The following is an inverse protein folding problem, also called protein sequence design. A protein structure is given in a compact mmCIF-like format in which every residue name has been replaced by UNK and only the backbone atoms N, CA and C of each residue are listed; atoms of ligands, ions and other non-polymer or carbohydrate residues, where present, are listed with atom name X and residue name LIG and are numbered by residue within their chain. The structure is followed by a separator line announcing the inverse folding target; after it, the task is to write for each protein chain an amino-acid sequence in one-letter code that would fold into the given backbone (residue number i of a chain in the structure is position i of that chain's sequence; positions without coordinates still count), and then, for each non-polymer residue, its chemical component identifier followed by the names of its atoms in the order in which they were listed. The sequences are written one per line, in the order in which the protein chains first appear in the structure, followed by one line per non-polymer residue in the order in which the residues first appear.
data_IF_651509401351
#
_entry.id   IF_651509401351
#
_cell.length_a   1.000
_cell.length_b   1.000
_cell.length_c   1.000
_cell.angle_alpha   90.00
_cell.angle_beta   90.00
_cell.angle_gamma   90.00
#
_symmetry.space_group_name_H-M   'P 1'
#
loop_
_entity.id
_entity.type
_entity.pdbx_description
1 polymer ?
#
# COMPACT_ATOMS: atom_id res chain seq x y z
N UNK A 1 -5.36 -12.45 3.99
CA UNK A 1 -5.39 -13.57 4.47
C UNK A 1 -5.86 -13.09 5.89
N UNK A 2 -5.93 -14.29 6.60
CA UNK A 2 -7.26 -14.61 7.91
C UNK A 2 -5.90 -14.36 9.26
N UNK A 3 -6.48 -14.50 10.70
CA UNK A 3 -5.64 -14.22 11.94
C UNK A 3 -4.97 -15.27 12.07
N UNK A 4 -5.78 -16.62 11.91
CA UNK A 4 -5.40 -17.67 11.66
C UNK A 4 -4.22 -18.80 11.13
N UNK A 5 -3.35 -17.60 10.00
CA UNK A 5 -2.62 -17.77 9.18
C UNK A 5 -1.61 -16.63 9.49
N UNK A 6 -1.54 -15.82 9.83
CA UNK A 6 -0.79 -14.59 10.55
C UNK A 6 0.15 -14.88 11.73
N UNK A 7 1.72 -14.69 11.52
CA UNK A 7 2.68 -15.12 12.47
C UNK A 7 1.77 -14.98 13.68
N UNK A 8 2.15 -15.93 14.60
CA UNK A 8 1.96 -16.37 16.41
C UNK A 8 0.13 -15.81 16.22
N UNK A 9 -0.56 -16.76 15.48
CA UNK A 9 -1.58 -16.59 15.26
C UNK A 9 -2.64 -17.40 16.43
N UNK A 10 -1.60 -18.73 17.18
CA UNK A 10 -2.29 -19.10 18.25
C UNK A 10 -2.39 -18.24 19.70
N UNK A 11 -1.27 -17.85 20.34
CA UNK A 11 -1.61 -16.86 21.38
C UNK A 11 -2.19 -15.55 20.57
N UNK A 12 -2.24 -15.10 19.82
CA UNK A 12 -2.85 -13.80 19.36
C UNK A 12 -4.63 -14.24 19.43
N UNK A 13 -4.64 -15.51 18.95
CA UNK A 13 -6.46 -16.06 18.62
C UNK A 13 -6.82 -16.44 20.73
N UNK A 14 -5.95 -16.68 21.45
CA UNK A 14 -6.07 -17.18 22.81
C UNK A 14 -6.56 -15.78 23.58
N UNK A 15 -6.08 -14.42 23.43
CA UNK A 15 -6.04 -13.19 24.21
C UNK A 15 -7.08 -12.58 23.44
N UNK A 16 -7.46 -12.90 22.41
CA UNK A 16 -8.36 -12.28 21.13
C UNK A 16 -10.15 -11.69 22.32
N UNK A 17 -10.46 -10.89 23.45
CA UNK A 17 -11.31 -10.96 23.69
C UNK A 17 -11.22 -9.63 23.67
N UNK A 18 -12.13 -8.84 22.85
CA UNK A 18 -12.63 -8.05 22.39
C UNK A 18 -14.03 -7.26 22.06
N UNK A 19 -15.03 -7.69 22.68
CA UNK A 19 -16.43 -7.68 22.55
C UNK A 19 -17.22 -6.27 22.18
N UNK A 20 -16.01 -5.45 22.16
CA UNK A 20 -16.38 -4.12 21.36
C UNK A 20 -15.48 -3.86 19.67
N UNK A 21 -15.32 -4.79 19.53
CA UNK A 21 -14.56 -4.74 18.30
C UNK A 21 -15.69 -5.94 17.58
N UNK A 22 -16.24 -5.78 16.34
CA UNK A 22 -17.20 -6.08 15.51
C UNK A 22 -16.56 -6.75 14.28
N UNK A 23 -16.47 -7.73 13.41
CA UNK A 23 -16.18 -7.73 11.91
C UNK A 23 -17.67 -7.94 11.50
N UNK A 24 -17.90 -7.44 10.15
CA UNK A 24 -18.92 -8.01 9.28
C UNK A 24 -18.26 -8.27 8.01
N UNK A 25 -18.24 -9.99 7.60
CA UNK A 25 -17.53 -9.57 5.97
C UNK A 25 -18.23 -10.20 5.45
N UNK A 26 -18.61 -9.58 3.96
CA UNK A 26 -19.06 -9.93 3.24
C UNK A 26 -19.31 -10.52 2.03
N UNK A 27 -20.02 -11.90 2.02
CA UNK A 27 -19.66 -13.19 1.23
C UNK A 27 -19.42 -12.61 -0.36
N UNK A 28 -18.44 -13.28 -1.09
CA UNK A 28 -18.00 -12.92 -2.14
C UNK A 28 -19.31 -13.36 -3.48
N UNK A 29 -19.56 -11.88 -4.01
CA UNK A 29 -20.24 -11.68 -5.24
C UNK A 29 -20.46 -11.04 -6.40
N UNK A 30 -20.16 -11.29 -7.56
CA UNK A 30 -19.64 -10.69 -8.81
C UNK A 30 -21.12 -10.95 -9.21
N UNK A 31 -20.99 -9.47 -10.16
CA UNK A 31 -22.56 -9.07 -10.22
C UNK A 31 -22.47 -8.52 -11.68
N UNK A 32 -23.38 -9.00 -12.70
CA UNK A 32 -23.03 -7.54 -13.60
C UNK A 32 -23.88 -6.36 -13.53
N UNK A 33 -24.52 -6.28 -12.94
CA UNK A 33 -25.56 -4.75 -12.41
C UNK A 33 -25.03 -4.51 -10.71
N UNK A 34 -25.19 -3.58 -10.51
CA UNK A 34 -25.24 -3.07 -8.89
C UNK A 34 -26.51 -3.89 -8.46
N UNK A 35 -25.93 -4.49 -6.93
CA UNK A 35 -27.08 -4.90 -5.98
C UNK A 35 -27.30 -3.86 -4.98
N UNK A 36 -28.69 -3.78 -4.47
CA UNK A 36 -29.28 -3.14 -3.43
C UNK A 36 -28.88 -4.01 -1.92
N UNK A 37 -28.24 -5.50 -2.08
CA UNK A 37 -27.29 -5.86 -0.42
C UNK A 37 -27.06 -6.51 -0.75
N UNK A 38 -26.41 -7.35 -0.08
CA UNK A 38 -25.58 -8.06 0.18
C UNK A 38 -25.59 -9.61 1.57
N UNK A 39 -25.24 -10.41 1.07
CA UNK A 39 -25.23 -11.30 2.28
C UNK A 39 -23.63 -10.95 3.62
N UNK A 40 -23.55 -11.20 4.42
CA UNK A 40 -22.95 -11.01 5.17
C UNK A 40 -23.21 -11.66 6.86
N UNK A 41 -22.14 -11.27 7.47
CA UNK A 41 -22.70 -11.34 8.98
C UNK A 41 -21.83 -10.71 10.15
N UNK A 42 -21.78 -9.95 11.19
CA UNK A 42 -21.65 -9.74 12.41
C UNK A 42 -20.80 -10.52 13.55
N UNK A 43 -19.77 -10.68 13.57
CA UNK A 43 -18.85 -11.50 14.66
C UNK A 43 -18.48 -10.77 15.54
N UNK A 44 -18.47 -11.09 16.96
CA UNK A 44 -17.44 -10.09 17.63
C UNK A 44 -16.44 -10.96 17.68
N UNK A 45 -15.43 -10.19 18.24
CA UNK A 45 -13.81 -10.42 18.34
C UNK A 45 -14.08 -10.79 20.00
N UNK A 46 -13.81 -12.47 19.22
CA UNK A 46 -13.52 -13.78 20.75
C UNK A 46 -12.28 -14.58 19.94
N UNK A 47 -12.25 -15.16 21.23
CA UNK A 47 -11.14 -16.19 21.06
C UNK A 47 -11.72 -17.22 19.44
N UNK A 48 -12.79 -17.54 19.74
CA UNK A 48 -13.70 -18.15 18.92
C UNK A 48 -13.45 -18.22 17.23
N UNK A 49 -13.62 -16.59 17.23
CA UNK A 49 -14.28 -15.86 15.75
C UNK A 49 -12.87 -14.93 15.60
N UNK A 50 -11.89 -14.74 15.83
CA UNK A 50 -10.93 -13.79 15.42
C UNK A 50 -9.85 -14.87 14.66
N UNK A 51 -9.60 -15.93 14.51
CA UNK A 51 -9.24 -16.61 13.56
C UNK A 51 -9.73 -16.76 12.06
N UNK A 52 -10.81 -16.24 12.08
CA UNK A 52 -12.11 -16.25 11.04
C UNK A 52 -11.82 -14.64 10.00
N UNK A 53 -11.36 -13.53 10.89
CA UNK A 53 -10.96 -12.04 10.81
C UNK A 53 -10.27 -12.19 9.59
N UNK A 54 -10.34 -10.90 8.51
CA UNK A 54 -8.74 -10.52 8.46
C UNK A 54 -7.75 -10.15 9.11
N UNK A 55 -7.01 -10.36 8.93
CA UNK A 55 -5.42 -10.37 9.83
C UNK A 55 -5.01 -8.69 9.54
N UNK A 56 -5.00 -7.88 8.40
CA UNK A 56 -4.99 -6.62 8.37
C UNK A 56 -5.76 -5.93 9.04
N UNK A 57 -7.38 -5.94 8.80
CA UNK A 57 -8.42 -5.18 9.62
C UNK A 57 -8.82 -5.49 10.70
N UNK A 58 -8.21 -6.71 11.34
CA UNK A 58 -8.59 -6.86 12.56
C UNK A 58 -7.17 -6.03 13.63
N UNK A 59 -6.17 -6.51 13.34
CA UNK A 59 -4.77 -5.65 13.77
C UNK A 59 -4.58 -3.91 13.84
N UNK A 60 -5.44 -3.36 12.77
CA UNK A 60 -5.94 -1.94 12.22
C UNK A 60 -6.72 -1.92 13.65
N UNK A 61 -8.24 -2.48 13.85
CA UNK A 61 -9.00 -2.41 14.37
C UNK A 61 -8.74 -2.20 16.03
N UNK A 62 -8.15 -3.06 16.16
CA UNK A 62 -7.56 -3.61 17.75
C UNK A 62 -6.42 -2.65 18.23
N UNK A 63 -6.01 -1.89 17.41
CA UNK A 63 -4.92 -0.72 17.82
C UNK A 63 -5.59 0.37 17.87
N UNK A 64 -7.12 0.55 16.45
CA UNK A 64 -7.51 1.74 17.23
C UNK A 64 -8.60 1.58 18.26
N UNK A 65 -9.27 0.52 18.70
CA UNK A 65 -9.76 0.59 19.90
C UNK A 65 -8.79 1.06 20.89
N UNK A 66 -7.83 0.28 21.04
CA UNK A 66 -6.42 0.21 22.01
C UNK A 66 -6.70 2.07 22.76
N UNK A 67 -6.33 2.76 21.77
CA UNK A 67 -5.89 4.22 21.23
C UNK A 67 -6.95 4.84 21.40
N UNK A 68 -8.12 4.54 20.80
CA UNK A 68 -9.65 5.63 21.12
C UNK A 68 -10.65 5.16 22.30
N UNK A 69 -10.10 4.16 22.97
CA UNK A 69 -11.14 3.68 23.66
C UNK A 69 -12.78 3.57 23.28
N UNK A 70 -12.67 3.41 22.31
CA UNK A 70 -14.57 3.64 21.20
C UNK A 70 -14.13 2.05 20.98
N UNK A 71 -15.97 1.82 20.81
CA UNK A 71 -15.79 0.46 20.08
C UNK A 71 -15.69 0.48 18.19
N UNK A 72 -15.18 -0.70 17.91
CA UNK A 72 -14.73 -0.64 16.46
C UNK A 72 -15.44 -1.45 15.30
N UNK A 73 -16.13 -1.06 14.87
CA UNK A 73 -16.95 -1.70 13.56
C UNK A 73 -16.06 -2.03 12.54
N UNK A 74 -16.11 -3.25 11.89
CA UNK A 74 -14.72 -3.35 10.48
C UNK A 74 -15.97 -4.03 9.60
N UNK A 75 -15.59 -3.57 8.38
CA UNK A 75 -16.43 -4.34 7.29
C UNK A 75 -15.35 -4.79 6.44
N UNK A 76 -15.37 -6.19 6.56
CA UNK A 76 -14.61 -6.57 5.35
C UNK A 76 -15.25 -7.18 4.50
N UNK A 77 -15.22 -6.70 3.12
CA UNK A 77 -15.05 -6.81 1.76
C UNK A 77 -13.95 -6.84 0.90
N UNK A 78 -13.57 -7.78 0.93
CA UNK A 78 -12.45 -8.77 -0.01
C UNK A 78 -12.67 -9.81 -0.46
N UNK A 79 -11.57 -10.04 -1.70
CA UNK A 79 -11.65 -11.18 -2.64
C UNK A 79 -10.30 -11.43 -3.31
N UNK A 80 -9.30 -12.55 -2.70
CA UNK A 80 -7.83 -12.99 -3.42
C UNK A 80 -7.72 -12.75 -4.77
N UNK A 81 -7.31 -12.70 -5.54
CA UNK A 81 -7.25 -12.27 -6.86
C UNK A 81 -7.48 -11.73 -7.88
N UNK A 82 -7.79 -10.30 -7.25
CA UNK A 82 -8.98 -9.83 -7.93
C UNK A 82 -7.89 -8.28 -8.31
N UNK A 83 -8.26 -7.70 -9.85
CA UNK A 83 -7.87 -6.46 -10.00
C UNK A 83 -8.92 -5.40 -9.71
N UNK A 84 -7.78 -4.05 -9.35
CA UNK A 84 -8.98 -2.68 -8.84
C UNK A 84 -9.91 -2.48 -10.19
N UNK A 85 -9.98 -2.58 -10.81
CA UNK A 85 -11.22 -2.07 -11.98
C UNK A 85 -12.51 -3.16 -11.64
N UNK A 86 -12.29 -4.47 -11.04
CA UNK A 86 -13.50 -5.04 -10.51
C UNK A 86 -13.95 -4.57 -9.19
N UNK A 87 -13.59 -3.37 -8.56
CA UNK A 87 -14.00 -2.56 -7.23
C UNK A 87 -14.20 -1.49 -7.76
N UNK A 88 -13.93 -0.82 -8.73
CA UNK A 88 -14.48 0.29 -9.11
C UNK A 88 -15.47 0.19 -9.74
N UNK A 89 -16.38 1.70 -10.36
CA UNK A 89 -17.94 1.73 -10.65
C UNK A 89 -17.30 1.82 -12.31
N UNK A 90 -18.61 0.86 -13.13
CA UNK A 90 -18.31 0.88 -14.43
C UNK A 90 -18.38 2.08 -15.28
N UNK A 91 -19.39 3.33 -15.11
CA UNK A 91 -19.37 4.44 -15.20
C UNK A 91 -18.23 5.29 -15.10
N UNK A 92 -17.55 5.78 -14.40
CA UNK A 92 -16.31 6.06 -13.78
C UNK A 92 -15.42 5.86 -14.98
N UNK A 93 -14.99 4.07 -14.98
CA UNK A 93 -14.52 3.96 -15.75
C UNK A 93 -14.33 4.01 -16.75
N UNK A 94 -15.68 4.30 -17.20
CA UNK A 94 -16.02 4.51 -19.19
C UNK A 94 -15.76 5.75 -19.88
N UNK A 95 -15.34 6.85 -18.57
CA UNK A 95 -14.90 7.66 -18.80
C UNK A 95 -13.58 8.20 -18.84
N UNK A 96 -12.78 7.47 -18.14
CA UNK A 96 -11.72 7.34 -18.04
C UNK A 96 -11.06 6.80 -19.75
N UNK A 97 -10.42 7.30 -20.62
CA UNK A 97 -10.04 6.84 -21.80
C UNK A 97 -8.52 5.94 -21.23
N UNK A 98 -7.89 5.76 -20.27
CA UNK A 98 -6.81 5.96 -19.86
C UNK A 98 -6.65 4.27 -19.79
N UNK A 99 -8.15 3.89 -19.57
CA UNK A 99 -8.73 2.50 -18.85
C UNK A 99 -9.34 1.98 -20.26
N UNK A 100 -9.29 2.30 -21.31
CA UNK A 100 -9.97 1.72 -22.57
C UNK A 100 -9.44 0.20 -22.56
N UNK A 101 -8.08 -0.18 -22.34
CA UNK A 101 -7.28 -1.15 -22.35
C UNK A 101 -7.55 -2.54 -21.26
N UNK A 102 -8.39 -1.65 -20.45
CA UNK A 102 -8.68 -2.92 -19.14
C UNK A 102 -10.34 -3.68 -20.00
N UNK A 103 -11.05 -3.09 -20.36
CA UNK A 103 -11.87 -3.76 -21.16
C UNK A 103 -11.83 -4.83 -22.35
N UNK A 104 -10.64 -4.35 -23.08
CA UNK A 104 -10.71 -5.32 -24.09
C UNK A 104 -10.61 -6.85 -23.78
N UNK A 105 -10.25 -7.55 -22.78
CA UNK A 105 -9.97 -8.60 -22.28
C UNK A 105 -11.47 -9.44 -22.56
N UNK A 106 -12.80 -8.42 -21.93
CA UNK A 106 -13.87 -8.82 -21.49
C UNK A 106 -15.35 -8.51 -22.52
N UNK A 107 -15.07 -8.14 -23.90
CA UNK A 107 -15.62 -7.78 -25.39
C UNK A 107 -16.83 -8.72 -25.33
N UNK A 108 -16.82 -9.89 -25.29
CA UNK A 108 -17.38 -11.45 -25.58
C UNK A 108 -17.50 -11.98 -24.16
N UNK A 109 -17.49 -11.68 -23.37
CA UNK A 109 -17.63 -12.36 -22.02
C UNK A 109 -18.70 -11.97 -20.94
N UNK A 110 -20.19 -12.50 -21.00
CA UNK A 110 -21.45 -11.92 -20.69
C UNK A 110 -21.20 -12.18 -19.06
N UNK A 111 -21.10 -13.42 -18.87
CA UNK A 111 -21.15 -13.59 -17.63
C UNK A 111 -20.21 -12.98 -16.67
N UNK A 112 -21.25 -13.02 -15.32
CA UNK A 112 -20.21 -12.60 -14.50
C UNK A 112 -18.92 -13.05 -14.24
N UNK A 113 -17.91 -12.10 -13.55
CA UNK A 113 -16.63 -12.82 -13.64
C UNK A 113 -16.09 -11.66 -12.06
N UNK A 114 -15.19 -12.12 -11.13
CA UNK A 114 -14.53 -11.53 -10.22
C UNK A 114 -13.32 -10.62 -10.33
N UNK A 115 -12.87 -10.55 -11.91
CA UNK A 115 -11.68 -9.48 -12.49
C UNK A 115 -12.46 -8.56 -13.74
N UNK A 116 -13.91 -8.73 -14.03
CA UNK A 116 -14.93 -8.16 -15.24
C UNK A 116 -14.68 -6.79 -14.02
N UNK A 117 -14.38 -5.80 -14.70
CA UNK A 117 -14.92 -4.18 -14.65
C UNK A 117 -15.99 -4.27 -13.69
N UNK A 118 -15.93 -3.43 -12.69
CA UNK A 118 -16.80 -3.56 -11.37
C UNK A 118 -17.71 -4.48 -11.43
N UNK A 119 -17.62 -5.45 -11.51
CA UNK A 119 -18.20 -6.66 -11.15
C UNK A 119 -18.70 -7.25 -9.55
N UNK A 120 -17.11 -6.34 -9.02
CA UNK A 120 -17.32 -7.05 -6.97
C UNK A 120 -17.72 -5.66 -6.54
N UNK A 121 -17.34 -4.72 -7.50
CA UNK A 121 -18.12 -2.94 -7.01
C UNK A 121 -19.52 -3.53 -6.77
N UNK A 122 -19.88 -3.79 -7.85
CA UNK A 122 -21.57 -3.98 -8.16
C UNK A 122 -22.16 -4.91 -6.67
N UNK A 123 -21.58 -6.32 -6.43
CA UNK A 123 -22.19 -7.39 -5.89
C UNK A 123 -21.73 -6.75 -4.31
N UNK A 124 -20.80 -5.97 -3.89
CA UNK A 124 -19.70 -6.28 -2.46
C UNK A 124 -19.30 -4.79 -2.20
N UNK A 125 -19.87 -3.28 -2.86
CA UNK A 125 -19.50 -2.31 -2.30
C UNK A 125 -20.56 -1.43 -2.43
N UNK A 126 -21.18 -1.52 -3.66
CA UNK A 126 -22.58 -1.11 -4.54
C UNK A 126 -23.46 -1.24 -2.99
N UNK A 127 -23.59 -2.58 -2.39
CA UNK A 127 -24.57 -2.75 -0.78
C UNK A 127 -24.41 -2.03 0.05
N UNK A 128 -23.25 -1.66 0.66
CA UNK A 128 -22.58 -0.66 1.20
C UNK A 128 -22.57 0.68 0.81
N UNK A 129 -22.73 1.35 -0.11
CA UNK A 129 -23.08 2.76 -0.25
C UNK A 129 -24.03 3.43 0.55
N UNK A 130 -23.79 3.93 1.18
CA UNK A 130 -24.55 4.89 2.24
C UNK A 130 -24.49 4.31 3.58
N UNK A 131 -23.84 3.19 4.16
CA UNK A 131 -23.32 2.77 5.48
C UNK A 131 -22.97 3.40 5.98
N UNK A 132 -22.93 3.92 7.24
CA UNK A 132 -22.04 5.19 7.76
C UNK A 132 -20.61 4.76 8.42
N UNK A 133 -19.71 4.95 7.19
CA UNK A 133 -18.60 4.29 7.53
C UNK A 133 -17.32 5.27 7.38
N UNK A 134 -16.48 5.72 8.91
CA UNK A 134 -15.33 6.61 8.69
C UNK A 134 -14.25 6.55 7.95
N UNK A 135 -14.15 5.88 6.89
CA UNK A 135 -13.37 5.56 5.75
C UNK A 135 -12.84 4.03 5.49
N UNK A 136 -11.93 3.83 4.72
CA UNK A 136 -11.66 2.34 3.73
C UNK A 136 -10.06 2.23 4.60
N UNK A 137 -9.76 1.37 3.81
CA UNK A 137 -8.39 0.49 4.26
C UNK A 137 -8.29 -0.33 2.73
N UNK A 138 -7.46 -0.02 2.23
CA UNK A 138 -7.25 -1.50 0.68
C UNK A 138 -6.20 -1.32 0.73
N UNK A 139 -6.25 -2.75 0.43
CA UNK A 139 -4.72 -3.79 0.63
C UNK A 139 -4.92 -5.01 -0.59
N UNK A 140 -4.91 -3.94 -2.01
CA UNK A 140 -4.41 -4.92 -3.21
C UNK A 140 -3.31 -3.96 -3.92
N UNK A 141 -2.93 -5.20 -5.28
CA UNK A 141 -1.58 -4.12 -6.05
C UNK A 141 -1.68 -5.52 -7.08
N UNK A 142 -1.17 -6.96 -6.59
CA UNK A 142 -0.48 -7.52 -6.74
C UNK A 142 -1.27 -8.10 -8.25
N UNK A 143 -2.31 -8.28 -8.57
CA UNK A 143 -3.14 -8.65 -9.48
C UNK A 143 -2.82 -7.72 -10.98
N UNK A 144 -2.85 -6.08 -10.61
CA UNK A 144 -2.53 -5.17 -11.34
C UNK A 144 -0.89 -4.84 -11.91
N UNK A 145 0.21 -5.83 -11.19
CA UNK A 145 1.42 -5.83 -11.42
C UNK A 145 2.28 -6.47 -12.10
N UNK A 146 1.41 -6.86 -13.16
CA UNK A 146 1.72 -8.18 -13.77
C UNK A 146 2.55 -7.83 -15.04
N UNK A 147 2.82 -6.58 -15.47
CA UNK A 147 3.46 -5.69 -15.81
C UNK A 147 3.80 -4.28 -16.03
N UNK A 148 4.87 -3.80 -16.17
CA UNK A 148 5.17 -2.13 -15.73
C UNK A 148 4.18 -1.47 -16.45
N UNK A 149 3.64 -1.75 -17.81
CA UNK A 149 2.44 -0.90 -18.16
C UNK A 149 1.00 -1.16 -17.53
N UNK A 150 0.64 -2.12 -16.74
CA UNK A 150 -0.20 -2.81 -15.65
C UNK A 150 -0.12 -1.58 -14.54
N UNK A 151 1.40 -1.74 -13.85
CA UNK A 151 1.19 -0.93 -12.46
C UNK A 151 1.82 0.47 -12.89
N UNK A 152 2.10 1.15 -13.88
CA UNK A 152 2.19 2.70 -14.04
C UNK A 152 0.13 2.91 -13.95
N UNK A 153 -0.55 2.00 -14.84
CA UNK A 153 -1.84 2.27 -14.51
C UNK A 153 -2.85 2.48 -13.73
N UNK A 154 -1.81 1.69 -12.51
CA UNK A 154 -2.22 2.30 -11.00
C UNK A 154 -2.49 3.33 -10.67
N UNK A 155 -1.18 4.13 -10.75
CA UNK A 155 -1.19 5.52 -10.31
C UNK A 155 -2.73 6.18 -11.06
N UNK A 156 -3.28 5.94 -11.48
CA UNK A 156 -4.61 6.78 -12.10
C UNK A 156 -6.04 6.07 -11.83
N UNK A 157 -5.98 4.60 -11.45
CA UNK A 157 -6.91 3.34 -11.26
C UNK A 157 -7.19 3.44 -9.74
N UNK A 158 -5.93 3.65 -8.59
CA UNK A 158 -6.56 4.03 -7.20
C UNK A 158 -6.86 5.48 -6.85
N UNK A 159 -6.75 6.49 -7.33
CA UNK A 159 -7.12 7.62 -7.05
C UNK A 159 -8.42 7.91 -8.13
N UNK A 160 -9.08 7.28 -9.19
CA UNK A 160 -10.52 6.81 -9.29
C UNK A 160 -11.51 6.39 -8.57
N UNK A 161 -10.77 5.17 -8.19
CA UNK A 161 -11.73 4.07 -7.03
C UNK A 161 -11.92 4.97 -5.63
N UNK A 162 -10.80 5.64 -5.27
CA UNK A 162 -11.00 6.76 -4.25
C UNK A 162 -12.02 7.86 -4.61
N UNK A 163 -12.17 8.61 -5.52
CA UNK A 163 -13.06 9.42 -5.99
C UNK A 163 -14.47 9.18 -6.26
N UNK A 164 -14.58 7.77 -6.56
CA UNK A 164 -15.91 7.02 -7.06
C UNK A 164 -16.44 6.66 -5.51
N UNK A 165 -15.67 6.10 -4.95
CA UNK A 165 -16.49 5.91 -3.57
C UNK A 165 -17.07 6.91 -2.92
N UNK A 166 -15.79 8.44 -2.51
CA UNK A 166 -16.26 9.24 -1.97
C UNK A 166 -17.63 10.01 -2.12
N UNK A 167 -17.56 10.43 -3.64
CA UNK A 167 -18.48 10.24 -4.43
C UNK A 167 -19.96 9.78 -4.29
N UNK A 168 -19.70 8.47 -4.10
CA UNK A 168 -21.09 6.97 -4.06
C UNK A 168 -21.41 7.42 -2.08
N UNK A 169 -20.32 7.49 -1.25
CA UNK A 169 -21.03 7.84 0.23
C UNK A 169 -21.36 8.68 0.47
N UNK A 170 -21.41 10.32 -0.22
CA UNK A 170 -22.19 11.06 0.01
C UNK A 170 -21.37 12.03 1.35
N UNK A 171 -20.76 11.97 1.97
CA UNK A 171 -20.32 12.17 3.47
C UNK A 171 -19.75 13.39 3.17
N UNK A 172 -19.84 14.34 2.30
CA UNK A 172 -19.34 15.37 2.68
C UNK A 172 -17.72 16.22 1.91
N UNK A 173 -17.15 15.15 1.30
CA UNK A 173 -15.58 15.38 1.03
C UNK A 173 -14.62 14.22 1.43
N UNK A 174 -13.47 14.74 1.51
CA UNK A 174 -12.20 14.05 1.75
C UNK A 174 -11.98 13.28 3.87
N UNK A 175 -12.35 14.53 3.81
CA UNK A 175 -12.11 14.62 5.42
C UNK A 175 -12.88 14.18 6.07
N UNK A 176 -13.87 13.51 5.70
CA UNK A 176 -15.21 12.58 6.57
C UNK A 176 -15.22 11.09 5.82
N UNK A 177 -14.27 11.17 4.46
CA UNK A 177 -14.20 9.54 4.19
C UNK A 177 -12.51 9.81 3.73
N UNK A 178 -11.72 9.51 4.73
CA UNK A 178 -10.43 9.24 4.66
C UNK A 178 -10.40 7.57 3.76
N UNK A 179 -9.25 7.30 3.38
CA UNK A 179 -8.61 6.34 2.23
C UNK A 179 -7.13 6.20 2.88
N UNK A 180 -6.69 5.38 3.09
CA UNK A 180 -5.86 4.28 3.30
C UNK A 180 -5.21 3.26 2.64
N UNK A 181 -3.87 2.89 2.29
CA UNK A 181 -3.61 1.49 1.64
C UNK A 181 -2.60 1.35 2.05
N UNK A 182 -2.06 -0.03 1.76
CA UNK A 182 -1.32 -0.89 1.83
C UNK A 182 0.07 -0.83 0.82
N UNK A 183 1.09 -0.43 0.81
CA UNK A 183 2.01 -0.40 -0.01
C UNK A 183 2.21 -1.94 -0.17
N UNK A 184 2.78 -2.66 -1.38
CA UNK A 184 3.32 -3.96 -2.04
C UNK A 184 4.21 -4.33 -0.65
N UNK A 185 4.27 -5.49 -0.27
CA UNK A 185 5.34 -5.62 0.89
C UNK A 185 6.71 -6.28 -0.22
N UNK A 186 7.91 -6.57 -0.01
CA UNK A 186 9.12 -7.46 -0.56
C UNK A 186 8.34 -8.71 -1.03
N UNK A 187 8.59 -9.04 -2.07
CA UNK A 187 8.30 -10.34 -2.96
C UNK A 187 9.04 -11.08 -3.87
N UNK A 188 9.61 -11.73 -4.39
CA UNK A 188 10.58 -12.77 -5.04
C UNK A 188 11.82 -12.91 -4.34
N UNK A 189 13.05 -13.67 -5.22
CA UNK A 189 14.27 -13.42 -5.04
C UNK A 189 15.05 -12.13 -4.87
N UNK A 190 15.65 -11.68 -3.92
CA UNK A 190 16.28 -10.45 -4.16
C UNK A 190 16.88 -10.18 -5.01
N UNK A 191 16.61 -9.11 -5.87
CA UNK A 191 17.42 -8.22 -6.97
C UNK A 191 18.52 -7.59 -6.33
N UNK A 192 19.97 -7.62 -6.94
CA UNK A 192 20.97 -6.62 -6.73
C UNK A 192 20.97 -6.00 -7.71
N UNK A 193 20.65 -6.50 -9.04
CA UNK A 193 20.68 -5.48 -9.84
C UNK A 193 19.82 -4.05 -10.13
N UNK A 194 20.37 -2.51 -9.96
CA UNK A 194 19.55 -1.63 -9.74
C UNK A 194 19.12 -0.74 -11.29
N UNK A 195 19.83 -1.46 -12.38
CA UNK A 195 19.36 -1.16 -13.71
C UNK A 195 17.79 -2.08 -13.68
N UNK A 196 17.87 -2.88 -13.54
CA UNK A 196 16.74 -3.89 -13.58
C UNK A 196 15.06 -3.24 -13.28
N UNK A 197 14.15 -2.59 -13.83
CA UNK A 197 13.31 -1.89 -13.43
C UNK A 197 11.98 -3.47 -13.86
N UNK A 198 11.76 -3.10 -12.45
CA UNK A 198 10.34 -4.19 -12.43
C UNK A 198 8.72 -4.04 -12.33
N UNK A 199 7.50 -4.53 -12.26
CA UNK A 199 6.17 -3.72 -12.35
C UNK A 199 5.93 -3.62 -10.97
N UNK A 200 6.41 -4.61 -10.18
CA UNK A 200 6.12 -4.62 -8.60
C UNK A 200 7.01 -3.27 -7.64
N UNK A 201 8.18 -2.77 -8.06
CA UNK A 201 8.99 -1.46 -8.39
C UNK A 201 7.83 -0.19 -8.24
N UNK A 202 7.86 -0.36 -9.86
CA UNK A 202 6.51 0.79 -10.38
C UNK A 202 5.58 0.84 -9.74
N UNK A 203 5.00 -0.49 -9.55
CA UNK A 203 3.32 -0.51 -8.66
C UNK A 203 3.79 0.18 -6.94
N UNK A 204 4.68 0.10 -6.54
CA UNK A 204 4.94 1.12 -5.47
C UNK A 204 5.29 2.54 -5.58
N UNK A 205 5.97 3.13 -6.56
CA UNK A 205 5.65 4.07 -7.48
C UNK A 205 4.65 4.70 -7.36
N UNK A 206 4.15 4.11 -8.19
CA UNK A 206 2.48 4.71 -8.32
C UNK A 206 1.24 4.18 -7.04
N UNK A 207 1.70 3.59 -6.04
CA UNK A 207 1.17 4.05 -4.92
C UNK A 207 1.36 4.81 -4.21
N UNK A 208 2.48 5.57 -4.33
CA UNK A 208 3.31 6.39 -3.93
C UNK A 208 2.50 8.01 -3.90
N UNK A 209 2.53 7.95 -5.61
CA UNK A 209 1.73 9.27 -6.06
C UNK A 209 0.51 9.64 -5.95
N UNK A 210 -0.42 8.67 -5.31
CA UNK A 210 -1.42 8.54 -4.77
C UNK A 210 -1.66 9.50 -3.74
N UNK A 211 -0.62 9.58 -2.84
CA UNK A 211 -0.64 10.84 -1.88
C UNK A 211 -0.85 11.64 -2.02
N UNK A 212 -1.18 12.29 -3.48
CA UNK A 212 -1.24 13.25 -3.71
C UNK A 212 -2.52 13.97 -3.29
N UNK A 213 -3.59 12.68 -2.99
CA UNK A 213 -4.94 12.88 -2.76
C UNK A 213 -5.48 13.64 -1.17
N UNK A 214 -5.83 14.57 -1.03
CA UNK A 214 -6.48 14.98 0.36
C UNK A 214 -7.04 13.77 1.10
N UNK A 215 -6.85 13.80 2.59
CA UNK A 215 -7.22 13.07 3.55
C UNK A 215 -6.70 11.22 3.07
N UNK A 216 -5.44 11.45 2.80
CA UNK A 216 -4.74 9.96 2.15
C UNK A 216 -3.61 9.33 2.87
N UNK A 217 -3.21 8.06 3.16
CA UNK A 217 -2.12 7.70 3.69
C UNK A 217 -1.80 6.11 3.45
N UNK A 218 -0.35 5.75 3.12
CA UNK A 218 0.06 4.96 2.94
C UNK A 218 0.65 4.06 4.04
N UNK A 219 0.58 3.04 4.30
CA UNK A 219 1.34 1.77 5.23
C UNK A 219 2.46 1.06 4.31
N UNK A 220 3.91 2.04 4.58
CA UNK A 220 4.97 1.11 3.92
C UNK A 220 5.20 -0.03 4.28
N UNK A 221 5.38 -0.91 3.70
CA UNK A 221 5.67 -2.61 4.16
C UNK A 221 6.58 -3.41 3.67
N UNK A 222 7.82 -2.56 3.15
CA UNK A 222 8.46 -3.36 2.42
C UNK A 222 9.53 -4.34 2.90
N UNK A 223 9.73 -3.71 4.52
CA UNK A 223 9.95 -5.06 5.47
C UNK A 223 9.56 -5.95 6.05
N UNK A 224 8.40 -5.99 5.24
CA UNK A 224 7.81 -7.11 6.08
C UNK A 224 7.49 -8.55 4.86
N UNK A 225 8.07 -8.38 3.99
CA UNK A 225 7.53 -9.15 2.56
C UNK A 225 8.34 -10.16 2.99
N UNK A 226 7.56 -11.18 2.15
CA UNK A 226 8.56 -12.96 2.21
C UNK A 226 9.13 -12.93 0.55
N UNK A 227 10.22 -13.72 0.18
CA UNK A 227 10.50 -13.81 -1.06
C UNK A 227 10.00 -15.13 -1.58
N UNK A 228 9.21 -15.78 -1.34
CA UNK A 228 8.49 -17.10 -1.26
C UNK A 228 7.17 -16.97 -1.13
N UNK A 229 6.33 -15.94 -0.72
CA UNK A 229 5.13 -16.29 -0.25
C UNK A 229 4.40 -14.35 -0.68
N UNK A 230 3.97 -14.05 -1.44
CA UNK A 230 2.75 -12.92 -1.44
C UNK A 230 2.09 -12.77 -0.37
N UNK A 231 1.79 -13.86 0.31
CA UNK A 231 0.86 -12.93 1.58
C UNK A 231 1.52 -13.00 2.69
N UNK A 232 2.06 -12.03 3.20
CA UNK A 232 3.28 -12.05 4.28
C UNK A 232 2.38 -12.18 6.07
N UNK A 233 3.24 -13.21 6.77
CA UNK A 233 2.22 -13.60 7.80
C UNK A 233 2.72 -12.55 9.02
N UNK A 234 3.30 -11.15 8.93
CA UNK A 234 3.35 -10.54 9.61
C UNK A 234 2.29 -9.56 9.29
N UNK A 235 1.26 -9.66 9.52
CA UNK A 235 -0.14 -8.75 9.39
C UNK A 235 -0.26 -8.18 10.64
N UNK A 236 0.20 -7.97 11.73
CA UNK A 236 0.66 -7.18 12.76
C UNK A 236 1.06 -5.38 12.19
N UNK A 237 1.80 -5.73 11.85
CA UNK A 237 3.05 -4.07 11.53
C UNK A 237 2.15 -4.18 10.39
N UNK A 238 1.55 -4.45 9.48
CA UNK A 238 0.55 -4.11 8.14
C UNK A 238 -0.67 -3.27 8.90
N UNK A 239 -1.20 -3.68 9.98
CA UNK A 239 -2.61 -3.36 10.40
C UNK A 239 -1.71 -1.96 11.34
N UNK A 240 -0.97 -2.17 12.24
CA UNK A 240 -0.69 -1.58 12.96
C UNK A 240 -0.26 -0.37 12.26
N UNK A 241 0.44 -0.14 11.16
CA UNK A 241 0.87 1.11 10.00
C UNK A 241 -0.45 1.46 9.30
N UNK A 242 -0.81 0.78 9.45
CA UNK A 242 -2.57 1.73 8.78
C UNK A 242 -3.38 2.17 10.04
N UNK A 243 -3.19 1.66 11.07
CA UNK A 243 -3.85 2.04 12.19
C UNK A 243 -3.28 3.36 12.27
N UNK A 244 -2.08 3.40 12.53
CA UNK A 244 -1.10 4.81 12.99
C UNK A 244 -1.39 5.70 11.35
N UNK A 245 -1.46 5.71 10.56
CA UNK A 245 -1.93 6.27 8.99
C UNK A 245 -3.42 6.87 9.66
N UNK A 246 -4.40 6.04 10.49
CA UNK A 246 -5.76 6.89 10.26
C UNK A 246 -5.87 7.23 11.74
N UNK A 247 -4.93 7.03 12.81
CA UNK A 247 -4.78 7.86 14.12
C UNK A 247 -4.80 9.66 13.45
N UNK A 248 -3.20 9.66 13.02
CA UNK A 248 -2.84 10.87 12.44
C UNK A 248 -4.01 11.73 11.25
N UNK A 249 -4.65 11.37 10.83
CA UNK A 249 -5.14 11.56 9.68
C UNK A 249 -6.67 11.54 10.18
N UNK A 250 -7.26 10.75 10.68
CA UNK A 250 -9.01 10.86 10.46
C UNK A 250 -8.85 11.15 12.11
N UNK A 251 -8.58 10.89 13.30
CA UNK A 251 -8.69 11.35 14.25
C UNK A 251 -7.45 12.24 15.29
N UNK A 252 -6.93 12.43 13.75
CA UNK A 252 -5.99 13.92 14.13
C UNK A 252 -5.09 13.78 15.52
N UNK A 253 -4.81 12.35 16.12
CA UNK A 253 -3.35 12.25 16.93
C UNK A 253 -2.07 12.92 16.39
N UNK A 254 -1.71 13.39 17.59
CA UNK A 254 -0.64 13.58 17.21
C UNK A 254 0.72 12.68 17.16
N UNK A 255 0.96 12.45 15.97
CA UNK A 255 2.43 10.94 15.74
C UNK A 255 2.78 11.04 14.62
N UNK A 256 3.92 10.36 14.83
CA UNK A 256 4.25 9.91 12.73
C UNK A 256 3.75 9.22 11.93
N UNK A 257 2.80 9.60 11.31
CA UNK A 257 1.82 8.67 10.40
C UNK A 257 2.43 7.68 9.69
N UNK A 258 3.84 7.98 8.90
CA UNK A 258 3.89 7.19 8.05
C UNK A 258 5.31 6.81 7.89
N UNK A 259 6.24 6.05 7.48
CA UNK A 259 7.52 6.20 7.06
C UNK A 259 8.53 7.38 6.29
N UNK A 260 9.83 7.45 5.83
CA UNK A 260 10.49 8.30 5.62
C UNK A 260 9.66 8.34 4.36
N UNK A 261 9.24 9.69 3.46
CA UNK A 261 9.27 9.69 2.16
C UNK A 261 10.00 10.42 1.72
N UNK A 262 11.20 10.71 0.30
CA UNK A 262 11.86 11.40 -0.12
C UNK A 262 10.75 12.88 -0.47
N UNK A 263 11.47 13.38 0.26
CA UNK A 263 10.58 15.41 -0.13
C UNK A 263 12.01 15.84 -1.05
N UNK A 264 13.02 15.64 -1.22
CA UNK A 264 13.96 16.52 -1.86
C UNK A 264 15.44 15.80 -1.90
N UNK A 265 15.59 15.93 -3.11
CA UNK A 265 17.40 15.38 -3.64
C UNK A 265 18.08 16.78 -3.75
N UNK A 266 19.60 17.17 -3.44
CA UNK A 266 20.80 17.57 -3.47
C UNK A 266 21.73 17.47 -4.13
N UNK A 267 22.66 17.65 -5.29
CA UNK A 267 23.41 17.18 -5.68
C UNK A 267 24.21 18.07 -5.39
N UNK A 268 25.41 17.91 -4.74
CA UNK A 268 26.39 18.54 -3.90
C UNK A 268 27.88 18.07 -4.58
N UNK A 269 28.42 18.18 -5.53
CA UNK A 269 29.49 17.93 -6.67
C UNK A 269 29.37 16.59 -6.56
N UNK A 270 29.87 15.40 -6.53
CA UNK A 270 29.83 13.72 -6.14
C UNK A 270 28.78 13.34 -6.22
N UNK A 271 28.30 13.83 -4.60
CA UNK A 271 27.28 13.55 -3.49
C UNK A 271 25.95 14.15 -3.90
N UNK A 272 25.41 13.22 -3.32
CA UNK A 272 23.60 13.29 -3.61
C UNK A 272 22.83 13.04 -1.93
N UNK A 273 22.32 14.42 -1.74
CA UNK A 273 21.88 14.40 -0.62
C UNK A 273 20.58 14.34 0.00
N UNK A 274 19.58 13.50 0.00
CA UNK A 274 18.04 13.06 -0.07
C UNK A 274 17.94 14.01 1.38
N UNK A 275 16.80 14.14 1.13
CA UNK A 275 15.65 14.83 2.56
C UNK A 275 14.51 14.22 2.62
N UNK A 276 13.70 13.98 4.07
CA UNK A 276 12.82 12.92 4.15
C UNK A 276 11.82 13.68 5.03
N UNK A 277 10.03 12.83 4.64
CA UNK A 277 9.18 13.53 5.40
C UNK A 277 8.78 12.59 6.40
N UNK A 278 8.17 12.79 7.02
CA UNK A 278 7.47 11.65 8.08
C UNK A 278 8.70 11.05 8.84
N UNK A 279 9.85 11.84 9.48
CA UNK A 279 10.73 11.26 9.96
C UNK A 279 10.95 11.11 11.56
N UNK A 280 9.67 11.74 12.25
CA UNK A 280 9.56 11.87 13.26
C UNK A 280 10.88 12.60 14.18
N UNK A 281 11.76 12.22 15.13
CA UNK A 281 12.59 12.08 16.05
C UNK A 281 13.87 12.51 14.69
N UNK A 282 14.18 11.21 14.36
CA UNK A 282 15.44 10.67 13.76
C UNK A 282 14.84 9.94 12.40
N UNK A 283 16.15 9.57 11.62
CA UNK A 283 16.26 8.26 10.60
C UNK A 283 16.58 7.36 11.68
N UNK A 284 16.90 6.27 11.26
CA UNK A 284 17.16 5.25 11.90
C UNK A 284 18.26 4.15 11.18
N UNK A 285 19.07 3.80 11.20
CA UNK A 285 19.94 2.80 10.53
C UNK A 285 19.64 1.24 11.13
N UNK A 286 19.17 0.23 10.73
CA UNK A 286 18.85 -0.81 11.64
C UNK A 286 19.96 -1.72 11.02
N UNK A 287 21.19 -2.38 11.77
CA UNK A 287 21.83 -3.42 11.40
C UNK A 287 23.09 -2.74 11.99
N UNK A 288 24.57 -3.55 11.95
CA UNK A 288 25.46 -3.20 12.44
C UNK A 288 26.35 -2.11 11.88
N UNK A 289 26.25 -2.34 10.60
CA UNK A 289 27.25 -0.97 9.60
C UNK A 289 26.90 -0.26 9.32
N UNK A 290 26.05 0.12 10.15
CA UNK A 290 25.77 2.04 10.15
C UNK A 290 26.00 2.93 8.69
N UNK A 291 25.73 1.82 7.88
CA UNK A 291 25.43 2.08 6.31
C UNK A 291 23.96 1.60 5.68
N UNK A 292 23.52 2.60 4.78
CA UNK A 292 22.03 2.80 4.71
C UNK A 292 21.78 1.83 3.48
N UNK A 293 21.44 0.70 3.32
CA UNK A 293 21.24 0.00 2.41
C UNK A 293 20.45 0.20 1.47
N UNK A 294 20.49 -0.07 -0.06
CA UNK A 294 19.08 -0.32 -1.23
C UNK A 294 19.32 1.58 -2.25
N UNK A 295 20.45 1.83 -1.23
CA UNK A 295 20.53 3.31 -2.65
C UNK A 295 21.68 2.95 -4.05
N UNK A 296 21.00 3.60 -5.37
CA UNK A 296 22.26 3.69 -6.34
C UNK A 296 22.04 4.76 -7.49
N UNK A 297 22.76 5.53 -7.95
CA UNK A 297 23.55 6.90 -8.56
C UNK A 297 23.84 5.92 -10.47
N UNK A 298 23.11 7.37 -10.95
CA UNK A 298 23.52 7.01 -12.13
C UNK A 298 23.74 8.47 -12.57
N UNK A 299 24.90 8.34 -13.73
CA UNK A 299 25.84 9.52 -14.16
C UNK A 299 24.79 10.20 -15.67
N UNK A 300 25.21 10.42 -16.45
CA UNK A 300 24.74 11.18 -17.81
C UNK A 300 24.65 9.88 -18.53
N UNK A 301 25.22 8.79 -18.01
CA UNK A 301 25.39 7.19 -19.15
C UNK A 301 23.89 6.93 -18.66
N UNK A 302 23.17 7.16 -17.82
CA UNK A 302 21.73 6.78 -17.23
C UNK A 302 22.08 5.43 -16.78
N UNK A 303 23.28 4.92 -16.31
CA UNK A 303 23.51 3.41 -16.11
C UNK A 303 23.56 3.47 -14.39
N UNK A 304 22.78 2.87 -13.70
CA UNK A 304 22.53 2.60 -12.34
C UNK A 304 24.16 1.96 -11.54
N UNK A 305 24.45 2.31 -10.76
CA UNK A 305 25.58 1.84 -9.91
C UNK A 305 25.22 1.96 -8.47
N UNK A 306 25.32 0.74 -7.86
CA UNK A 306 25.35 0.89 -5.91
C UNK A 306 26.23 1.76 -5.42
N UNK A 307 25.50 2.47 -4.70
CA UNK A 307 25.69 3.21 -3.43
C UNK A 307 26.23 3.44 -2.24
N UNK A 308 27.36 4.06 -1.72
CA UNK A 308 27.18 3.95 -0.32
C UNK A 308 26.77 5.19 0.03
N UNK A 309 25.59 5.03 1.31
CA UNK A 309 24.91 5.73 1.61
C UNK A 309 25.08 6.31 3.16
N UNK A 310 25.32 6.78 3.93
CA UNK A 310 24.99 7.47 5.05
C UNK A 310 24.19 8.44 5.67
N UNK A 311 23.77 8.31 6.86
CA UNK A 311 22.71 8.78 7.43
C UNK A 311 23.26 10.36 7.92
N UNK A 312 23.30 11.64 7.94
CA UNK A 312 23.90 12.59 8.60
C UNK A 312 22.70 14.04 8.40
N UNK A 313 22.84 14.27 9.89
CA UNK A 313 21.85 15.55 10.39
C UNK A 313 20.59 15.14 10.06
N UNK A 314 20.08 14.30 9.87
CA UNK A 314 18.96 13.80 9.42
C UNK A 314 18.49 13.60 8.18
N UNK A 315 19.46 13.87 7.24
CA UNK A 315 19.44 13.35 5.73
C UNK A 315 20.47 12.12 5.45
N UNK A 316 19.94 11.38 4.12
CA UNK A 316 21.15 10.75 3.43
C UNK A 316 21.86 11.42 2.44
N UNK A 317 23.09 10.82 2.94
CA UNK A 317 24.02 11.09 2.13
C UNK A 317 24.64 9.89 1.02
N UNK A 318 24.68 10.21 -0.39
CA UNK A 318 24.92 9.10 -1.35
C UNK A 318 26.08 9.80 -2.15
N UNK A 319 26.96 8.12 -2.33
CA UNK A 319 27.98 8.41 -3.08
C UNK A 319 28.70 7.41 -3.95
N UNK A 320 28.66 7.43 -5.10
CA UNK A 320 29.71 6.10 -5.67
C UNK A 320 30.56 6.44 -6.68
N UNK A 321 32.07 5.60 -5.97
CA UNK A 321 33.45 5.66 -6.93
C UNK A 321 32.84 5.80 -8.51
N UNK A 322 32.32 4.74 -9.29
CA UNK A 322 31.69 4.70 -9.93
C UNK A 322 30.78 5.61 -11.21
N UNK A 323 30.50 6.97 -10.45
CA UNK A 323 29.64 7.99 -10.64
C UNK A 323 29.91 8.88 -9.80
N UNK A 324 30.74 9.68 -10.81
CA UNK A 324 31.68 10.66 -10.24
C UNK A 324 30.69 12.22 -10.47
N UNK A 325 29.58 12.15 -11.40
CA UNK A 325 29.18 13.47 -11.60
C UNK A 325 27.52 12.75 -11.41
N UNK A 326 26.84 12.57 -10.55
CA UNK A 326 25.56 12.10 -10.42
C UNK A 326 24.69 13.00 -11.14
N UNK A 327 23.23 12.48 -11.59
CA UNK A 327 22.15 13.03 -12.26
C UNK A 327 20.95 12.23 -11.62
N UNK A 328 20.92 11.06 -11.22
CA UNK A 328 19.84 10.43 -10.76
C UNK A 328 20.06 9.78 -9.14
N UNK A 329 19.26 8.95 -8.78
CA UNK A 329 19.39 8.47 -7.60
C UNK A 329 18.06 7.34 -7.51
N UNK A 330 18.06 6.61 -6.81
CA UNK A 330 17.32 5.39 -6.50
C UNK A 330 17.11 4.70 -5.29
N UNK A 331 16.44 4.78 -4.45
CA UNK A 331 16.68 3.94 -3.33
C UNK A 331 15.41 2.68 -3.53
N UNK A 332 15.60 1.43 -3.31
CA UNK A 332 14.91 0.12 -3.03
C UNK A 332 13.89 0.01 -4.12
N UNK A 333 14.01 0.38 -4.95
CA UNK A 333 13.39 0.57 -6.71
C UNK A 333 13.29 -1.36 -7.20
N UNK A 334 12.77 -1.86 -6.52
CA UNK A 334 13.36 -3.49 -6.79
C UNK A 334 11.88 -4.23 -6.62
N UNK A 335 11.79 -5.22 -6.72
CA UNK A 335 10.78 -6.40 -6.51
C UNK A 335 10.96 -7.01 -5.05
N UNK A 336 12.32 -7.01 -4.30
CA UNK A 336 12.18 -7.70 -3.10
C UNK A 336 14.09 -7.11 -3.07
N UNK A 337 14.06 -5.66 -2.80
CA UNK A 337 15.61 -4.94 -2.27
C UNK A 337 15.51 -5.11 -0.51
N UNK A 338 16.82 -5.38 -0.33
CA UNK A 338 17.37 -5.29 1.15
C UNK A 338 17.72 -3.96 1.71
N UNK A 339 16.84 -3.70 2.61
CA UNK A 339 16.56 -2.44 3.19
C UNK A 339 16.65 -2.44 4.73
N UNK A 340 17.22 -1.07 5.08
CA UNK A 340 17.69 -0.73 6.39
C UNK A 340 17.14 0.81 7.17
N UNK A 341 16.67 1.48 6.21
CA UNK A 341 16.10 2.86 6.60
C UNK A 341 14.72 3.24 7.09
N UNK A 342 14.61 3.41 8.68
CA UNK A 342 13.85 3.87 8.94
C UNK A 342 13.73 5.23 9.69
N UNK A 343 12.27 5.10 10.09
CA UNK A 343 12.30 6.74 11.09
C UNK A 343 12.37 6.13 12.53
N UNK A 344 11.84 6.85 13.77
CA UNK A 344 11.99 6.43 14.74
C UNK A 344 11.19 5.38 15.66
N UNK A 345 10.16 5.71 15.04
CA UNK A 345 8.85 4.98 14.88
C UNK A 345 9.09 3.70 14.23
N UNK A 346 10.06 3.52 14.09
CA UNK A 346 10.13 1.65 13.64
C UNK A 346 9.49 1.68 11.93
N UNK A 347 9.09 2.36 11.13
CA UNK A 347 8.65 2.38 9.70
C UNK A 347 9.54 2.48 9.49
N UNK A 348 9.56 1.92 7.97
CA UNK A 348 10.88 1.71 6.78
C UNK A 348 10.83 2.96 6.01
N UNK A 349 11.18 3.57 5.18
CA UNK A 349 11.01 4.63 4.12
C UNK A 349 10.80 4.00 3.13
N UNK A 350 9.90 4.55 2.04
CA UNK A 350 9.66 4.46 1.09
C UNK A 350 10.16 4.53 -0.15
N UNK A 351 10.15 3.22 -0.72
CA UNK A 351 11.00 2.91 -2.26
C UNK A 351 10.72 4.17 -3.11
N UNK A 352 12.04 4.74 -4.25
CA UNK A 352 11.68 5.82 -4.81
C UNK A 352 12.89 5.75 -5.96
N UNK A 353 12.43 7.21 -6.83
CA UNK A 353 13.67 7.00 -7.80
C UNK A 353 13.48 8.89 -8.31
N UNK A 354 14.40 9.28 -9.00
CA UNK A 354 14.35 10.94 -9.63
C UNK A 354 14.44 10.74 -11.05
N UNK A 355 14.83 9.79 -11.48
CA UNK A 355 14.90 9.74 -12.76
C UNK A 355 13.33 8.99 -13.61
N UNK A 356 13.28 9.63 -14.61
CA UNK A 356 11.62 9.60 -15.43
C UNK A 356 11.64 8.90 -16.73
N UNK A 357 12.88 8.01 -16.59
CA UNK A 357 13.66 7.55 -18.26
C UNK A 357 13.07 6.14 -18.33
N UNK A 358 12.10 5.93 -19.93
CA UNK A 358 11.92 4.88 -20.63
C UNK A 358 12.91 4.15 -21.31
N UNK A 359 13.21 3.38 -21.45
CA UNK A 359 12.18 2.11 -21.39
C UNK A 359 12.47 1.59 -19.73
N UNK A 360 11.22 1.79 -19.13
CA UNK A 360 11.40 0.79 -18.10
C UNK A 360 11.16 -0.78 -18.25
N UNK A 361 11.22 -0.79 -19.52
CA UNK A 361 11.69 -2.26 -19.91
C UNK A 361 13.12 -2.50 -19.71
N UNK A 362 13.79 -2.83 -19.10
CA UNK A 362 14.98 -3.80 -19.37
C UNK A 362 15.66 -4.29 -20.87
N UNK A 363 16.55 -4.22 -21.95
CA UNK A 363 16.45 -5.30 -22.99
C UNK A 363 16.01 -6.33 -22.89
#
# INVERSE_FOLDING_TARGET
MPVRRCRDAKPEQEAANFPKIRMFTVKGSARLAPQADCQGRWQVCSPKTVGGFSGAAYFFGRRLHAELGVPVGLINSSWGGTAIEAWTSLDVQKQDSRLASVFAPWKNKPKANRNKPANLFNGMIQPLVGYGIRGAIWYQGERNSKSVSSARLYRHQLPLLISDWRKRWGQGGPENFPFFWVQLPNFKARQADPNRVTSWAVMRESMQQVLKQPATGMAVTIDVGEARDIHPKNKQDVGHRLAQVALAAAYKKELVAMGPLMRSVTIEDSRVRVQFDHVGEKLVVRGKQQLVKGFALAGPDKVFHPAVARVKDNTVVVESKEVPDPIAVRYAFADNPDVNLYNSDGIPAAPFRTDDWEPDAGP
#
